data_IF_751137680171
#
_entry.id   IF_751137680171
#
_cell.length_a   1.000
_cell.length_b   1.000
_cell.length_c   1.000
_cell.angle_alpha   90.00
_cell.angle_beta   90.00
_cell.angle_gamma   90.00
#
_symmetry.space_group_name_H-M   'P 1'
#
loop_
_entity.id
_entity.type
_entity.pdbx_description
1 polymer ?
#
# COMPACT_ATOMS: atom_id res chain seq x y z
N UNK A 1 15.17 -8.07 -30.23
CA UNK A 1 15.03 -6.90 -29.34
C UNK A 1 14.69 -7.12 -27.94
N UNK A 2 15.56 -6.89 -26.76
CA UNK A 2 15.49 -6.98 -25.60
C UNK A 2 14.63 -6.19 -25.27
N UNK A 3 13.33 -6.36 -24.46
CA UNK A 3 13.09 -5.05 -23.61
C UNK A 3 13.81 -5.01 -22.41
N UNK A 4 14.29 -3.68 -22.22
CA UNK A 4 14.79 -3.49 -20.94
C UNK A 4 13.76 -3.06 -20.42
N UNK A 5 13.31 -3.95 -19.21
CA UNK A 5 12.62 -3.78 -17.91
C UNK A 5 13.17 -2.15 -17.01
N UNK A 6 11.93 -1.81 -17.16
CA UNK A 6 12.42 -0.17 -16.33
C UNK A 6 13.22 -0.97 -14.66
N UNK A 7 13.98 -0.41 -14.19
CA UNK A 7 14.53 -0.90 -13.08
C UNK A 7 13.50 -0.17 -11.97
N UNK A 8 13.41 -1.16 -10.96
CA UNK A 8 12.14 -0.18 -9.95
C UNK A 8 13.22 1.08 -9.50
N UNK A 9 12.05 2.20 -9.83
CA UNK A 9 12.48 3.35 -8.87
C UNK A 9 12.26 3.20 -7.48
N UNK A 10 13.22 3.26 -6.60
CA UNK A 10 12.51 3.45 -5.30
C UNK A 10 11.61 4.43 -4.59
N UNK A 11 10.90 3.81 -3.65
CA UNK A 11 10.12 4.99 -3.23
C UNK A 11 10.27 6.22 -2.92
N UNK A 12 9.56 7.55 -2.42
CA UNK A 12 10.45 8.81 -2.15
C UNK A 12 11.67 8.66 -1.17
N UNK A 13 12.67 8.99 -1.24
CA UNK A 13 13.48 8.73 -0.30
C UNK A 13 13.78 9.63 0.99
N UNK A 14 14.08 9.59 1.90
CA UNK A 14 14.22 10.08 2.82
C UNK A 14 14.56 11.99 2.24
N UNK A 15 15.56 11.34 2.05
CA UNK A 15 16.08 12.61 1.36
C UNK A 15 15.23 13.55 0.11
N UNK A 16 14.78 13.19 -0.35
CA UNK A 16 13.27 13.32 -1.58
C UNK A 16 12.24 13.97 -0.67
N UNK A 17 11.78 13.28 0.14
CA UNK A 17 10.63 13.88 1.54
C UNK A 17 11.14 15.21 1.72
N UNK A 18 12.72 15.50 2.34
CA UNK A 18 13.39 16.53 2.81
C UNK A 18 13.20 17.53 2.35
N UNK A 19 13.24 18.09 1.23
CA UNK A 19 13.23 18.32 -0.67
C UNK A 19 11.66 19.17 -0.79
N UNK A 20 11.06 17.92 -0.44
CA UNK A 20 9.78 18.25 -0.67
C UNK A 20 9.33 19.38 0.38
N UNK A 21 9.40 19.14 1.68
CA UNK A 21 9.01 19.64 2.70
C UNK A 21 9.44 21.04 2.49
N UNK A 22 10.96 21.01 2.63
CA UNK A 22 11.76 22.55 2.31
C UNK A 22 10.92 23.47 1.07
N UNK A 23 10.57 22.79 -0.16
CA UNK A 23 9.84 23.11 -0.80
C UNK A 23 8.72 23.49 -0.46
N UNK A 24 7.80 23.26 0.32
CA UNK A 24 6.36 23.12 0.65
C UNK A 24 6.78 24.91 2.04
N UNK A 25 8.06 24.81 3.09
CA UNK A 25 8.02 25.71 3.63
C UNK A 25 8.54 27.03 2.59
N UNK A 26 9.21 26.81 1.72
CA UNK A 26 9.18 28.33 0.95
C UNK A 26 8.07 28.93 0.11
N UNK A 27 7.25 27.66 -0.51
CA UNK A 27 6.24 28.10 -0.91
C UNK A 27 4.84 28.60 -0.01
N UNK A 28 4.91 28.35 1.07
CA UNK A 28 4.03 28.93 2.18
C UNK A 28 4.68 30.46 2.38
N UNK A 29 5.82 30.51 2.24
CA UNK A 29 6.36 31.81 2.90
C UNK A 29 6.04 32.95 1.31
N UNK A 30 6.54 32.17 0.35
CA UNK A 30 6.11 33.09 -1.32
C UNK A 30 4.52 32.91 -1.18
N UNK A 31 3.53 32.88 -0.81
CA UNK A 31 2.31 32.71 -0.82
C UNK A 31 1.73 33.75 0.40
N UNK A 32 2.55 33.39 1.56
CA UNK A 32 2.39 35.02 2.86
C UNK A 32 2.65 36.13 1.82
N UNK A 33 3.92 36.14 1.23
CA UNK A 33 4.79 37.21 0.99
C UNK A 33 3.89 37.98 -0.74
N UNK A 34 3.07 37.31 -1.46
CA UNK A 34 2.08 37.92 -2.18
C UNK A 34 0.24 38.12 -1.43
N UNK A 35 0.42 37.51 -0.40
CA UNK A 35 -1.00 37.88 0.76
C UNK A 35 -0.39 39.13 0.80
N UNK A 36 0.71 39.43 1.93
CA UNK A 36 1.01 40.65 2.07
C UNK A 36 0.99 41.73 0.71
N UNK A 37 1.50 41.90 -0.38
CA UNK A 37 1.30 42.58 -1.11
C UNK A 37 -0.22 43.05 -1.63
N UNK A 38 -0.94 41.71 -1.68
CA UNK A 38 -2.53 42.05 -2.06
C UNK A 38 -3.00 43.28 -0.89
N UNK A 39 -2.98 42.83 0.33
CA UNK A 39 -3.42 43.29 1.58
C UNK A 39 -2.99 45.15 1.47
N UNK A 40 -2.01 45.10 0.57
CA UNK A 40 -1.16 47.15 1.13
C UNK A 40 -0.40 46.73 2.54
N UNK A 41 -0.42 46.01 3.19
CA UNK A 41 0.12 46.11 4.56
C UNK A 41 1.22 47.15 4.23
N UNK A 42 1.71 48.05 4.80
CA UNK A 42 2.33 49.01 5.03
C UNK A 42 2.95 49.19 6.68
N UNK A 43 4.74 48.85 5.97
CA UNK A 43 5.50 48.74 7.00
C UNK A 43 5.44 47.35 7.42
N UNK A 44 6.29 47.41 8.73
CA UNK A 44 6.73 46.34 9.46
C UNK A 44 5.36 46.53 10.61
N UNK A 45 4.11 46.39 10.02
CA UNK A 45 3.02 46.26 10.74
C UNK A 45 2.63 44.50 10.89
N UNK A 46 3.69 43.72 11.36
CA UNK A 46 3.51 42.31 11.70
C UNK A 46 2.22 41.77 12.64
N UNK A 47 1.97 42.51 13.16
CA UNK A 47 0.53 42.52 14.47
C UNK A 47 -0.55 43.23 13.67
N UNK A 48 -0.30 43.44 12.65
CA UNK A 48 -2.08 43.49 12.32
C UNK A 48 -3.06 41.98 11.78
N UNK A 49 -4.11 42.32 12.05
CA UNK A 49 -5.03 41.23 12.18
C UNK A 49 -5.03 40.62 10.70
N UNK A 50 -5.21 40.86 9.98
CA UNK A 50 -5.03 40.29 8.60
C UNK A 50 -3.71 39.56 8.46
N UNK A 51 -2.46 40.17 8.75
CA UNK A 51 -1.64 39.21 8.66
C UNK A 51 -1.39 38.46 9.58
N UNK A 52 -1.98 38.47 10.74
CA UNK A 52 -1.83 37.29 11.98
C UNK A 52 -2.90 36.36 11.53
N UNK A 53 -3.52 36.17 10.61
CA UNK A 53 -5.12 35.50 10.04
C UNK A 53 -4.39 34.69 8.96
N UNK A 54 -3.48 35.22 8.23
CA UNK A 54 -2.66 34.37 6.99
C UNK A 54 -1.58 33.77 7.42
N UNK A 55 -0.81 33.95 8.74
CA UNK A 55 -0.13 33.31 9.43
C UNK A 55 -0.32 32.05 10.08
N UNK A 56 -1.42 31.97 11.03
CA UNK A 56 -2.34 31.41 11.30
C UNK A 56 -2.83 30.18 10.66
N UNK A 57 -3.37 30.65 9.24
CA UNK A 57 -4.01 29.55 8.42
C UNK A 57 -2.40 28.54 7.87
N UNK A 58 -1.24 29.50 7.85
CA UNK A 58 -0.26 28.29 7.48
C UNK A 58 -0.26 27.77 8.62
N UNK A 59 -0.14 28.11 9.77
CA UNK A 59 0.67 27.16 11.22
C UNK A 59 -0.35 26.29 11.42
N UNK A 60 -2.16 26.30 11.13
CA UNK A 60 -2.99 25.41 11.03
C UNK A 60 -3.03 24.16 9.91
N UNK A 61 -2.40 24.61 8.73
CA UNK A 61 -2.34 24.00 7.72
C UNK A 61 -1.28 22.65 8.09
N UNK A 62 0.28 23.50 8.82
CA UNK A 62 1.04 22.63 9.01
C UNK A 62 1.28 22.00 10.51
N UNK A 63 0.34 22.46 11.20
CA UNK A 63 -0.45 21.29 12.37
C UNK A 63 -1.36 20.27 12.11
N UNK A 64 -2.35 20.42 11.10
CA UNK A 64 -2.73 19.40 11.13
C UNK A 64 -2.03 18.27 10.49
N UNK A 65 -0.68 18.69 8.96
CA UNK A 65 -0.09 17.77 8.56
C UNK A 65 0.78 16.89 9.36
N UNK A 66 0.81 17.80 10.00
CA UNK A 66 2.27 17.46 11.57
C UNK A 66 1.45 16.39 12.06
N UNK A 67 -0.06 16.25 12.83
CA UNK A 67 -1.08 15.48 13.21
C UNK A 67 -1.01 14.48 12.11
N UNK A 68 -1.51 14.35 11.24
CA UNK A 68 -2.18 13.23 10.42
C UNK A 68 -0.73 12.82 10.17
N UNK A 69 0.27 12.82 10.28
CA UNK A 69 2.34 11.97 9.71
C UNK A 69 2.03 11.44 10.94
N UNK A 70 2.07 12.30 12.06
CA UNK A 70 2.68 11.48 13.13
C UNK A 70 1.47 10.05 13.47
N UNK A 71 -0.21 10.34 13.38
CA UNK A 71 -1.30 9.68 13.67
C UNK A 71 -1.03 8.42 12.64
N UNK A 72 -0.51 8.59 11.21
CA UNK A 72 -0.37 7.21 10.54
C UNK A 72 0.95 6.56 11.24
N UNK A 73 2.38 7.22 11.94
CA UNK A 73 3.17 6.13 12.21
C UNK A 73 2.37 5.43 12.99
N UNK A 74 1.78 5.95 14.44
CA UNK A 74 0.96 5.28 15.34
C UNK A 74 0.25 4.15 14.45
N UNK A 75 -0.88 4.60 13.65
CA UNK A 75 -1.47 3.71 13.28
C UNK A 75 -0.89 2.73 12.67
N UNK A 76 0.19 2.63 11.66
CA UNK A 76 1.10 1.62 11.65
C UNK A 76 1.62 0.48 12.55
N UNK A 77 2.36 1.05 14.08
CA UNK A 77 2.61 0.66 14.76
C UNK A 77 1.50 -0.19 15.59
N UNK A 78 0.41 0.17 15.84
CA UNK A 78 -1.32 -0.25 16.64
C UNK A 78 -1.17 -1.81 15.87
N UNK A 79 -1.26 -1.66 14.53
CA UNK A 79 -1.75 -2.48 13.62
C UNK A 79 -0.56 -3.64 13.27
N UNK A 80 0.78 -3.27 13.79
CA UNK A 80 2.07 -4.14 13.51
C UNK A 80 2.15 -4.21 12.34
N UNK A 81 2.33 -3.19 11.37
CA UNK A 81 2.58 -3.29 10.32
C UNK A 81 4.25 -2.80 10.47
N UNK A 82 5.27 -3.92 9.95
CA UNK A 82 6.86 -2.73 10.35
C UNK A 82 6.98 -2.35 8.94
N UNK A 83 7.77 -1.30 8.82
CA UNK A 83 8.04 -0.30 7.88
C UNK A 83 9.69 -0.15 7.92
N UNK A 84 10.26 -1.17 8.53
CA UNK A 84 12.03 -0.88 8.82
C UNK A 84 12.23 -1.67 7.91
N UNK A 85 12.16 -2.65 6.98
CA UNK A 85 12.85 -3.09 6.29
C UNK A 85 12.92 -4.49 5.88
N UNK A 86 13.74 -4.77 5.12
CA UNK A 86 14.10 -6.22 5.35
C UNK A 86 15.05 -7.14 6.30
N UNK A 87 15.56 -6.11 7.56
CA UNK A 87 16.72 -7.10 8.33
C UNK A 87 15.26 -7.11 9.29
N UNK A 88 14.65 -6.18 9.68
CA UNK A 88 13.44 -6.27 10.88
C UNK A 88 12.59 -7.53 10.50
N UNK A 89 12.35 -7.43 9.37
CA UNK A 89 11.32 -8.42 9.28
C UNK A 89 11.92 -10.12 9.27
N UNK A 90 13.56 -10.19 8.84
CA UNK A 90 13.85 -11.31 9.58
C UNK A 90 14.43 -11.45 11.09
N UNK A 91 14.50 -10.69 11.64
CA UNK A 91 15.01 -10.37 13.05
C UNK A 91 13.65 -10.97 13.91
N UNK A 92 12.61 -10.20 12.91
CA UNK A 92 10.78 -10.59 13.90
C UNK A 92 11.48 -11.81 13.56
N UNK A 93 10.82 -12.74 12.41
CA UNK A 93 11.14 -14.41 12.26
C UNK A 93 11.93 -15.03 13.09
N UNK A 94 13.10 -14.84 12.82
CA UNK A 94 13.91 -15.56 13.90
C UNK A 94 14.06 -15.64 15.75
N UNK A 95 13.00 -14.48 15.81
CA UNK A 95 12.68 -14.48 17.14
C UNK A 95 11.49 -15.16 17.55
N UNK A 96 10.83 -15.96 16.64
CA UNK A 96 9.88 -16.98 16.86
C UNK A 96 8.46 -16.42 16.54
N UNK A 97 8.28 -15.01 15.91
CA UNK A 97 7.13 -14.81 15.61
C UNK A 97 6.64 -15.03 13.94
N UNK A 98 5.39 -15.00 13.68
CA UNK A 98 4.48 -14.51 12.42
C UNK A 98 4.33 -13.62 11.91
N UNK A 99 5.12 -13.31 10.43
CA UNK A 99 4.79 -12.36 9.92
C UNK A 99 4.15 -12.50 8.58
N UNK A 100 3.17 -11.49 8.13
CA UNK A 100 2.24 -11.76 7.39
C UNK A 100 2.54 -10.61 6.55
N UNK A 101 2.77 -11.15 5.12
CA UNK A 101 3.14 -10.37 3.79
C UNK A 101 2.22 -10.41 2.98
N UNK A 102 1.68 -9.21 2.48
CA UNK A 102 1.29 -9.12 0.89
C UNK A 102 2.27 -9.12 -0.33
N UNK A 103 2.62 -9.77 -0.99
CA UNK A 103 3.73 -10.02 -1.93
C UNK A 103 3.04 -8.68 -3.19
N UNK A 104 1.62 -8.82 -3.59
CA UNK A 104 1.57 -7.55 -4.60
C UNK A 104 1.26 -6.38 -4.05
N UNK A 105 1.64 -6.50 -2.73
CA UNK A 105 1.30 -4.72 -1.72
C UNK A 105 0.45 -3.95 -2.56
N UNK A 106 0.33 -2.52 -2.26
CA UNK A 106 -0.59 -1.61 -2.74
C UNK A 106 -1.15 -1.39 -3.74
N UNK A 107 0.18 -2.05 -5.09
CA UNK A 107 -0.22 -1.79 -6.66
C UNK A 107 -1.31 -3.55 -6.58
N UNK A 108 -1.25 -4.71 -6.32
CA UNK A 108 -2.28 -5.58 -6.43
C UNK A 108 -3.38 -5.18 -5.64
N UNK A 109 -3.49 -4.45 -4.22
CA UNK A 109 -4.85 -4.00 -3.56
C UNK A 109 -5.18 -3.52 -4.03
N UNK A 110 -4.92 -2.12 -5.13
CA UNK A 110 -5.67 -1.36 -5.62
C UNK A 110 -5.91 -1.49 -7.20
N UNK A 111 -5.25 -2.56 -8.26
CA UNK A 111 -5.17 -3.12 -9.62
C UNK A 111 -5.95 -3.88 -9.73
N UNK A 112 -5.88 -5.19 -8.85
CA UNK A 112 -6.55 -6.62 -8.87
C UNK A 112 -8.10 -6.18 -9.19
N UNK A 113 -8.67 -7.15 -9.31
CA UNK A 113 -9.22 -7.00 -10.66
C UNK A 113 -10.71 -8.20 -9.81
N UNK A 114 -11.77 -8.82 -10.44
CA UNK A 114 -12.87 -9.89 -10.46
C UNK A 114 -11.77 -11.23 -11.18
N UNK A 115 -10.67 -10.92 -11.64
CA UNK A 115 -10.00 -12.10 -12.35
C UNK A 115 -9.31 -12.75 -11.50
N UNK A 116 -9.25 -12.14 -10.14
CA UNK A 116 -8.11 -12.36 -8.72
C UNK A 116 -6.72 -12.66 -9.33
N UNK A 117 -6.12 -12.25 -10.42
CA UNK A 117 -5.00 -11.77 -11.07
C UNK A 117 -3.91 -11.36 -10.04
N UNK A 118 -2.70 -12.26 -9.80
CA UNK A 118 -1.76 -12.03 -9.37
C UNK A 118 -0.75 -10.92 -9.51
N UNK A 119 -0.71 -9.63 -9.33
CA UNK A 119 0.02 -8.58 -9.91
C UNK A 119 1.12 -8.04 -9.20
N UNK A 120 2.39 -9.03 -8.98
CA UNK A 120 3.42 -9.00 -7.86
C UNK A 120 4.69 -8.36 -8.79
N UNK A 121 4.46 -8.44 -9.90
CA UNK A 121 5.33 -8.05 -10.73
C UNK A 121 6.99 -8.23 -10.72
N UNK A 122 8.24 -7.47 -10.82
CA UNK A 122 9.03 -8.09 -10.08
C UNK A 122 9.57 -8.07 -8.80
N UNK A 123 8.83 -8.22 -8.05
CA UNK A 123 8.79 -7.88 -6.31
C UNK A 123 9.05 -9.16 -6.12
N UNK A 124 9.92 -9.70 -5.31
CA UNK A 124 10.73 -10.90 -4.95
C UNK A 124 11.31 -10.67 -3.20
N UNK A 125 10.70 -9.45 -2.37
CA UNK A 125 11.65 -9.19 -1.29
C UNK A 125 10.96 -10.26 0.05
N UNK A 126 9.63 -10.82 -0.26
CA UNK A 126 8.98 -11.71 0.76
C UNK A 126 9.76 -12.82 0.65
N UNK A 127 10.51 -13.47 -0.86
CA UNK A 127 11.17 -14.86 -0.70
C UNK A 127 12.92 -14.12 -0.35
N UNK A 128 13.54 -13.05 -0.22
CA UNK A 128 14.48 -13.02 0.42
C UNK A 128 14.40 -13.11 1.75
N UNK A 129 13.17 -12.56 2.51
CA UNK A 129 12.59 -12.04 3.89
C UNK A 129 12.85 -13.71 4.19
N UNK A 130 11.94 -14.97 3.55
CA UNK A 130 12.36 -16.21 4.10
C UNK A 130 13.43 -17.31 3.77
N UNK A 131 14.24 -16.91 2.66
CA UNK A 131 15.80 -17.87 2.38
C UNK A 131 16.17 -16.91 3.64
N UNK A 132 16.31 -15.69 4.10
CA UNK A 132 17.86 -15.07 5.15
C UNK A 132 16.86 -15.47 6.40
N UNK A 133 15.83 -15.30 6.52
CA UNK A 133 15.21 -16.30 7.99
C UNK A 133 15.35 -17.41 8.45
N UNK A 134 15.36 -18.37 7.08
CA UNK A 134 15.61 -19.58 7.23
C UNK A 134 14.04 -20.57 7.71
N UNK A 135 12.75 -19.65 7.13
CA UNK A 135 11.49 -20.21 7.71
C UNK A 135 10.61 -20.81 6.43
N UNK A 136 9.71 -21.48 6.84
CA UNK A 136 8.62 -21.96 5.96
C UNK A 136 7.93 -20.56 4.96
N UNK A 137 7.04 -20.84 4.33
CA UNK A 137 6.18 -19.94 3.82
C UNK A 137 5.35 -20.53 3.97
N UNK A 138 4.04 -19.91 4.21
CA UNK A 138 2.93 -20.63 4.01
C UNK A 138 1.90 -19.81 3.34
N UNK A 139 1.37 -20.32 1.86
CA UNK A 139 0.33 -19.70 1.47
C UNK A 139 -1.19 -19.43 2.07
N UNK A 140 -1.61 -18.35 1.68
CA UNK A 140 -3.25 -18.11 2.55
C UNK A 140 -3.69 -17.24 0.77
N UNK A 141 -4.93 -18.03 0.88
CA UNK A 141 -5.82 -16.87 -0.48
C UNK A 141 -7.05 -17.09 0.65
N UNK A 142 -7.58 -15.49 0.50
CA UNK A 142 -9.21 -14.94 0.97
C UNK A 142 -9.86 -15.00 -0.02
N UNK A 143 -11.21 -15.63 -0.08
CA UNK A 143 -12.43 -15.94 -1.04
C UNK A 143 -12.64 -14.54 -0.54
N UNK A 144 -13.51 -14.02 -1.81
CA UNK A 144 -14.45 -12.83 -1.84
C UNK A 144 -14.07 -11.23 -2.06
N UNK A 145 -12.59 -11.37 -1.39
CA UNK A 145 -11.69 -9.99 -1.34
C UNK A 145 -11.92 -9.21 -2.15
N UNK A 146 -12.37 -9.25 -3.16
CA UNK A 146 -12.60 -8.21 -4.63
C UNK A 146 -13.99 -8.23 -4.41
N UNK A 147 -14.78 -9.22 -3.56
CA UNK A 147 -16.63 -8.70 -3.90
C UNK A 147 -17.03 -8.05 -2.42
N UNK A 148 -15.87 -7.35 -1.93
CA UNK A 148 -16.14 -7.26 -0.25
C UNK A 148 -15.42 -5.93 -0.81
N UNK A 149 -14.58 -5.42 -1.36
CA UNK A 149 -13.99 -4.14 -2.11
C UNK A 149 -13.48 -4.30 -3.10
N UNK A 150 -13.92 -2.91 -3.78
CA UNK A 150 -13.10 -2.51 -5.29
C UNK A 150 -12.76 -1.75 -5.38
N UNK A 151 -11.52 -1.72 -6.18
CA UNK A 151 -11.10 -0.31 -5.95
C UNK A 151 -11.08 0.01 -7.54
N UNK A 152 -10.86 1.50 -7.92
CA UNK A 152 -11.38 2.29 -9.29
C UNK A 152 -10.01 2.29 -9.99
N UNK A 153 -8.97 1.62 -9.40
CA UNK A 153 -7.26 1.67 -10.08
C UNK A 153 -7.33 1.58 -11.94
N UNK A 154 -8.44 0.85 -12.50
CA UNK A 154 -8.06 0.54 -13.74
C UNK A 154 -8.19 2.50 -14.56
N UNK A 155 -9.18 3.52 -13.80
CA UNK A 155 -9.54 4.50 -14.53
C UNK A 155 -8.09 4.93 -14.24
N UNK A 156 -7.71 5.68 -16.01
CA UNK A 156 -6.33 6.45 -16.78
C UNK A 156 -6.06 7.08 -15.25
N UNK A 157 -7.13 8.18 -15.06
CA UNK A 157 -6.09 9.35 -14.37
C UNK A 157 -5.71 8.79 -13.17
N UNK A 158 -5.88 7.67 -12.50
CA UNK A 158 -5.77 7.57 -11.12
C UNK A 158 -4.37 6.34 -11.32
N UNK A 159 -4.54 5.33 -12.57
CA UNK A 159 -3.31 4.52 -13.05
C UNK A 159 -2.04 5.31 -12.78
N UNK A 160 -2.64 6.66 -13.86
CA UNK A 160 -1.39 7.38 -14.12
C UNK A 160 -0.66 7.85 -12.96
N UNK A 161 -1.64 8.59 -12.22
CA UNK A 161 -1.19 9.33 -10.85
C UNK A 161 -0.30 8.14 -10.21
N UNK A 162 -0.46 7.45 -9.53
CA UNK A 162 -0.50 5.91 -8.85
C UNK A 162 1.08 5.70 -9.16
N UNK A 163 0.93 5.34 -10.49
CA UNK A 163 2.22 4.69 -11.36
C UNK A 163 3.75 6.20 -10.91
N UNK A 164 3.06 6.91 -11.48
CA UNK A 164 3.98 8.36 -11.22
C UNK A 164 4.44 8.31 -9.80
N UNK A 165 3.43 8.49 -8.88
CA UNK A 165 3.77 9.05 -7.58
C UNK A 165 3.91 8.23 -6.36
N UNK A 166 3.55 6.88 -6.74
CA UNK A 166 3.13 5.77 -5.93
C UNK A 166 2.16 6.45 -4.62
N UNK A 167 1.07 7.06 -4.32
CA UNK A 167 0.40 7.85 -3.63
C UNK A 167 -1.25 7.23 -4.05
N UNK A 168 -1.19 6.24 -2.79
CA UNK A 168 -2.40 5.33 -2.48
C UNK A 168 -3.98 6.33 -2.97
N UNK A 169 -3.90 7.24 -4.01
CA UNK A 169 -5.30 7.58 -4.20
C UNK A 169 -6.03 7.30 -5.18
N UNK A 170 -6.56 6.08 -4.97
CA UNK A 170 -7.04 5.39 -6.04
C UNK A 170 -8.77 5.32 -4.67
N UNK A 171 -9.36 5.54 -5.25
CA UNK A 171 -10.84 5.61 -4.61
C UNK A 171 -11.31 3.85 -4.34
N UNK A 172 -11.49 3.60 -3.36
CA UNK A 172 -11.73 2.08 -3.02
C UNK A 172 -13.68 2.06 -2.36
N UNK A 173 -14.38 1.41 -3.26
CA UNK A 173 -15.92 1.23 -3.11
C UNK A 173 -16.04 -0.32 -2.31
N UNK A 174 -16.73 -0.10 -1.58
CA UNK A 174 -17.21 -2.02 -0.36
C UNK A 174 -17.59 -2.07 0.40
N UNK A 175 -16.83 -2.29 1.32
CA UNK A 175 -18.26 -2.89 2.75
C UNK A 175 -19.17 -3.42 2.60
N UNK A 176 -19.14 -4.40 1.25
CA UNK A 176 -20.63 -5.31 1.41
C UNK A 176 -20.44 -6.41 2.30
N UNK A 177 -21.88 -7.30 2.46
CA UNK A 177 -21.16 -7.58 3.84
C UNK A 177 -21.54 -9.46 2.84
N UNK A 178 -20.41 -9.53 2.07
CA UNK A 178 -19.91 -10.92 1.78
C UNK A 178 -19.30 -11.89 2.36
N UNK A 179 -19.16 -12.80 2.45
CA UNK A 179 -18.47 -14.02 3.38
C UNK A 179 -17.04 -14.40 2.87
N UNK A 180 -16.07 -13.35 3.75
CA UNK A 180 -14.65 -13.88 3.61
C UNK A 180 -14.64 -15.40 4.09
N UNK A 181 -13.60 -16.30 3.58
CA UNK A 181 -13.20 -17.46 3.48
C UNK A 181 -11.76 -17.57 3.57
N UNK A 182 -10.75 -17.19 4.42
CA UNK A 182 -9.50 -17.74 4.21
C UNK A 182 -9.15 -19.02 4.55
N UNK A 183 -8.52 -19.32 3.18
CA UNK A 183 -7.78 -20.87 2.86
C UNK A 183 -6.32 -21.04 3.22
N UNK A 184 -5.85 -21.59 3.98
CA UNK A 184 -4.28 -21.62 4.54
C UNK A 184 -3.71 -22.98 3.88
N UNK A 185 -3.14 -22.85 2.40
CA UNK A 185 -2.49 -24.18 2.20
C UNK A 185 -1.25 -24.67 2.74
N UNK A 186 -0.62 -25.66 1.78
CA UNK A 186 0.64 -26.12 2.69
C UNK A 186 1.53 -25.50 3.13
N UNK A 187 2.63 -25.66 3.79
CA UNK A 187 3.79 -24.62 4.35
C UNK A 187 4.82 -25.32 2.74
N UNK A 188 5.15 -24.29 2.19
CA UNK A 188 6.26 -24.50 1.56
C UNK A 188 7.71 -24.33 2.28
N UNK A 189 8.12 -25.58 2.71
CA UNK A 189 9.62 -26.08 4.01
C UNK A 189 10.91 -25.00 3.29
N UNK A 190 11.57 -24.53 4.01
CA UNK A 190 13.01 -24.09 3.65
C UNK A 190 14.08 -24.85 3.18
N UNK A 191 14.37 -24.57 1.90
CA UNK A 191 14.92 -25.33 0.96
C UNK A 191 16.44 -24.64 0.65
N UNK A 192 17.74 -24.56 1.09
CA UNK A 192 19.09 -24.26 0.87
C UNK A 192 19.31 -23.63 -0.51
N UNK A 193 18.83 -24.96 -0.91
CA UNK A 193 19.27 -24.75 -2.82
C UNK A 193 18.20 -24.59 -3.44
N UNK A 194 16.74 -23.76 -3.07
CA UNK A 194 16.04 -23.06 -3.37
C UNK A 194 16.53 -21.50 -4.02
N UNK A 195 17.05 -21.36 -5.32
CA UNK A 195 16.88 -19.63 -5.89
C UNK A 195 15.33 -18.60 -5.55
N UNK A 196 15.77 -17.77 -5.27
CA UNK A 196 14.67 -16.72 -4.91
C UNK A 196 13.64 -16.49 -5.72
N UNK A 197 14.17 -16.35 -7.51
CA UNK A 197 13.10 -17.36 -8.20
C UNK A 197 12.31 -18.08 -8.38
N UNK A 198 12.82 -19.55 -7.98
CA UNK A 198 12.04 -20.48 -8.04
C UNK A 198 11.10 -20.57 -6.98
N UNK A 199 11.51 -19.96 -5.34
CA UNK A 199 10.66 -19.77 -4.11
C UNK A 199 9.72 -18.91 -4.57
N UNK A 200 9.52 -17.80 -5.61
CA UNK A 200 8.55 -16.43 -6.07
C UNK A 200 7.72 -17.79 -6.44
N UNK A 201 7.95 -18.59 -7.64
CA UNK A 201 7.06 -19.17 -8.95
C UNK A 201 6.00 -20.22 -7.91
N UNK A 202 7.14 -20.90 -6.67
CA UNK A 202 6.16 -21.83 -6.56
C UNK A 202 5.27 -21.08 -5.11
N UNK A 203 5.48 -20.27 -4.65
CA UNK A 203 4.22 -19.74 -3.61
C UNK A 203 3.77 -18.99 -4.87
N UNK A 204 3.65 -18.68 -5.92
CA UNK A 204 2.76 -17.92 -6.96
C UNK A 204 1.60 -19.16 -6.64
N UNK A 205 2.88 -20.02 -7.41
CA UNK A 205 1.45 -21.62 -7.92
C UNK A 205 0.63 -21.91 -6.72
N UNK A 206 1.39 -21.92 -5.24
CA UNK A 206 0.47 -22.57 -4.53
C UNK A 206 -0.83 -21.46 -4.14
N UNK A 207 -0.68 -19.99 -4.32
CA UNK A 207 -1.94 -18.89 -4.03
C UNK A 207 -2.60 -19.37 -5.22
N UNK A 208 -2.24 -19.60 -6.65
CA UNK A 208 -2.78 -19.43 -8.00
C UNK A 208 -4.03 -21.12 -7.84
N UNK A 209 -3.31 -22.11 -7.15
CA UNK A 209 -3.87 -23.06 -7.30
C UNK A 209 -4.81 -23.73 -5.93
N UNK A 210 -5.09 -22.19 -4.46
CA UNK A 210 -5.87 -21.83 -3.73
C UNK A 210 -6.97 -21.20 -4.03
N UNK A 211 -6.58 -20.17 -4.57
CA UNK A 211 -7.29 -19.27 -5.66
C UNK A 211 -7.95 -19.92 -6.07
N UNK A 212 -7.83 -21.31 -7.38
CA UNK A 212 -8.68 -21.54 -8.59
C UNK A 212 -9.77 -22.67 -7.57
N UNK A 213 -8.89 -23.18 -6.88
CA UNK A 213 -9.85 -24.36 -5.93
C UNK A 213 -11.25 -23.81 -5.33
N UNK A 214 -11.02 -22.77 -4.73
CA UNK A 214 -12.24 -21.64 -3.94
C UNK A 214 -12.90 -20.41 -4.48
N UNK A 215 -12.35 -20.06 -5.33
CA UNK A 215 -12.84 -18.51 -5.96
C UNK A 215 -13.32 -19.10 -7.45
N UNK A 216 -14.49 -18.73 -7.47
CA UNK A 216 -14.92 -18.91 -8.82
C UNK A 216 -15.05 -17.15 -9.61
N UNK A 217 -14.47 -17.66 -10.65
CA UNK A 217 -13.67 -16.37 -11.42
C UNK A 217 -15.18 -16.48 -13.16
N UNK A 218 -14.90 -15.29 -13.72
CA UNK A 218 -14.54 -13.42 -12.59
C UNK A 218 -15.93 -14.29 -11.66
N UNK A 219 -15.54 -13.14 -10.70
CA UNK A 219 -15.60 -13.04 -9.27
C UNK A 219 -17.24 -12.12 -9.79
N UNK A 220 -18.00 -12.09 -8.71
CA UNK A 220 -19.26 -11.10 -8.69
C UNK A 220 -19.93 -10.72 -7.26
N UNK A 221 -20.59 -9.50 -6.66
CA UNK A 221 -20.58 -9.47 -5.65
C UNK A 221 -22.14 -9.85 -5.47
N UNK A 222 -23.36 -10.22 -6.32
CA UNK A 222 -24.39 -10.74 -6.30
C UNK A 222 -24.30 -12.07 -5.51
N UNK A 223 -23.33 -12.71 -6.34
CA UNK A 223 -22.78 -14.59 -6.02
C UNK A 223 -22.28 -14.19 -4.46
N UNK A 224 -21.64 -13.90 -4.32
CA UNK A 224 -20.99 -13.79 -3.01
C UNK A 224 -21.89 -13.10 -1.60
N UNK A 225 -22.48 -12.27 -2.19
CA UNK A 225 -23.44 -12.39 -1.33
C UNK A 225 -25.09 -13.02 -1.37
N UNK A 226 -25.07 -14.00 -2.27
CA UNK A 226 -26.07 -15.32 -2.23
C UNK A 226 -24.97 -16.39 -1.05
N UNK A 227 -24.47 -16.39 -1.57
CA UNK A 227 -22.63 -17.38 -0.59
C UNK A 227 -23.01 -17.25 0.88
N UNK A 228 -23.44 -16.04 0.91
CA UNK A 228 -24.01 -16.16 2.38
C UNK A 228 -24.99 -16.84 3.23
N UNK A 229 -26.49 -16.98 2.31
CA UNK A 229 -27.55 -17.16 3.19
C UNK A 229 -27.46 -18.68 2.41
N UNK A 230 -27.14 -19.11 0.96
CA UNK A 230 -27.28 -20.45 0.76
C UNK A 230 -25.42 -21.23 0.41
N UNK A 231 -25.97 -22.49 0.73
CA UNK A 231 -24.23 -23.26 0.39
C UNK A 231 -24.62 -23.08 -1.03
N UNK A 232 -23.94 -22.70 -1.75
CA UNK A 232 -24.13 -22.90 -3.13
C UNK A 232 -23.03 -24.16 -3.21
N UNK A 233 -23.38 -25.04 -4.15
CA UNK A 233 -22.63 -26.27 -4.55
C UNK A 233 -21.46 -26.26 -5.71
N UNK A 234 -20.12 -26.10 -4.69
CA UNK A 234 -18.75 -26.10 -5.69
C UNK A 234 -19.10 -26.65 -6.84
#
# INVERSE_FOLDING_TARGET
MERRDPKPREGPTLRNFFFVILGCIYLSNFLLNIYKIKIKVKGDDYLSKSWDTGRRAVLYLWDMYGTVWHGIKLFYKVHGLTHDGREECVEILRKGYLLGVLPGGAREALFSDENYSLLWGSRKGFAHVARDAKVPIIPIFTKNLREGYRALGKIWPFKWLYERTRWPIVPVYGGFPVKFCSYVGDPIPYDPNITVEELVEKTKTAIEDLRDKHQKMPGSIQRALLERFYKIPS
#
